data_IF_633090805174
#
_entry.id   IF_633090805174
#
_cell.length_a   1.000
_cell.length_b   1.000
_cell.length_c   1.000
_cell.angle_alpha   90.00
_cell.angle_beta   90.00
_cell.angle_gamma   90.00
#
_symmetry.space_group_name_H-M   'P 1'
#
loop_
_entity.id
_entity.type
_entity.pdbx_description
1 polymer ?
#
# COMPACT_ATOMS: atom_id res chain seq x y z
N UNK A 1 -12.42 31.11 -1.05
CA UNK A 1 -11.57 30.18 -2.24
C UNK A 1 -11.17 29.25 -1.81
N UNK A 2 -12.46 28.04 -1.69
CA UNK A 2 -12.13 26.74 -1.45
C UNK A 2 -11.30 25.85 -2.35
N UNK A 3 -10.29 24.82 -1.70
CA UNK A 3 -10.12 24.23 -2.45
C UNK A 3 -10.60 22.72 -2.25
N UNK A 4 -11.21 22.34 -3.52
CA UNK A 4 -11.93 21.19 -3.89
C UNK A 4 -10.76 19.94 -4.04
N UNK A 5 -10.89 19.12 -3.19
CA UNK A 5 -10.05 17.95 -3.10
C UNK A 5 -10.65 16.86 -3.64
N UNK A 6 -11.28 16.59 -5.13
CA UNK A 6 -12.19 15.94 -5.23
C UNK A 6 -10.87 14.83 -6.02
N UNK A 7 -10.46 14.42 -4.78
CA UNK A 7 -10.25 12.55 -5.38
C UNK A 7 -9.71 12.06 -4.43
N UNK A 8 -10.02 12.56 -2.82
CA UNK A 8 -9.84 11.59 -1.71
C UNK A 8 -10.83 10.26 -1.09
N UNK A 9 -10.15 9.25 -1.46
CA UNK A 9 -10.86 7.49 -0.85
C UNK A 9 -11.06 8.15 0.42
N UNK A 10 -12.28 7.23 0.45
CA UNK A 10 -12.98 7.33 2.11
C UNK A 10 -11.74 6.54 2.80
N UNK A 11 -11.07 6.78 4.20
CA UNK A 11 -10.33 6.18 5.12
C UNK A 11 -8.93 6.67 4.73
N UNK A 12 -8.68 7.92 3.72
CA UNK A 12 -7.47 8.43 3.63
C UNK A 12 -6.90 9.57 4.97
N UNK A 13 -5.60 9.65 5.33
CA UNK A 13 -5.11 10.69 5.95
C UNK A 13 -5.14 11.97 5.76
N UNK A 14 -5.82 13.09 5.75
CA UNK A 14 -5.82 14.06 5.80
C UNK A 14 -5.17 15.04 7.11
N UNK A 15 -4.46 16.67 6.56
CA UNK A 15 -4.19 17.24 7.45
C UNK A 15 -5.25 19.26 7.18
N UNK A 16 -5.43 19.29 8.08
CA UNK A 16 -6.40 20.86 8.20
C UNK A 16 -5.68 21.50 9.08
N UNK A 17 -5.87 22.67 8.84
CA UNK A 17 -5.53 23.78 9.52
C UNK A 17 -6.08 24.66 9.85
N UNK A 18 -6.69 24.73 11.23
CA UNK A 18 -7.58 25.74 12.31
C UNK A 18 -7.32 27.12 12.10
N UNK A 19 -8.51 27.77 12.32
CA UNK A 19 -8.53 29.20 12.54
C UNK A 19 -7.12 30.10 13.21
N UNK A 20 -6.31 29.43 14.14
CA UNK A 20 -5.45 29.98 14.45
C UNK A 20 -3.87 29.20 13.76
N UNK A 21 -4.34 28.59 12.75
CA UNK A 21 -2.83 28.11 11.68
C UNK A 21 -2.64 27.00 12.56
N UNK A 22 -3.17 26.11 13.22
CA UNK A 22 -2.67 25.35 14.09
C UNK A 22 -3.00 23.66 12.81
N UNK A 23 -1.91 23.12 12.21
CA UNK A 23 -2.47 21.66 11.80
C UNK A 23 -2.82 20.76 12.61
N UNK A 24 -3.72 20.09 12.50
CA UNK A 24 -4.28 18.53 12.91
C UNK A 24 -4.46 18.07 12.21
N UNK A 25 -4.53 16.15 12.41
CA UNK A 25 -4.69 15.26 11.66
C UNK A 25 -6.05 14.76 11.71
N UNK A 26 -7.01 14.12 10.14
CA UNK A 26 -7.80 13.92 10.17
C UNK A 26 -8.13 12.69 9.57
N UNK A 27 -9.35 12.23 9.09
CA UNK A 27 -9.57 11.00 8.28
C UNK A 27 -10.83 11.27 7.27
N UNK A 28 -10.61 11.23 6.26
CA UNK A 28 -11.54 11.77 4.96
C UNK A 28 -12.39 10.77 4.89
N UNK A 29 -13.87 11.55 5.20
CA UNK A 29 -15.19 10.41 5.03
C UNK A 29 -15.94 11.29 4.41
N UNK A 30 -16.64 10.80 2.87
CA UNK A 30 -17.70 10.96 2.36
C UNK A 30 -17.43 12.33 1.43
N UNK A 31 -15.66 12.71 1.14
CA UNK A 31 -15.13 13.61 0.41
C UNK A 31 -14.86 15.00 1.15
N UNK A 32 -15.36 14.68 3.46
CA UNK A 32 -14.95 15.95 3.83
C UNK A 32 -13.95 15.13 4.70
N UNK A 33 -12.78 16.02 5.21
CA UNK A 33 -11.83 15.90 6.33
C UNK A 33 -12.53 15.93 7.30
N UNK A 34 -12.15 14.91 8.17
CA UNK A 34 -13.36 15.08 9.69
C UNK A 34 -11.54 14.92 10.65
N UNK A 35 -11.77 15.85 11.68
CA UNK A 35 -10.40 15.81 12.42
C UNK A 35 -10.85 14.62 13.53
N UNK A 36 -9.50 13.80 13.86
CA UNK A 36 -9.77 13.28 15.13
C UNK A 36 -10.10 13.70 16.23
N UNK A 37 -11.30 13.38 16.72
CA UNK A 37 -11.47 13.52 18.08
C UNK A 37 -10.13 12.91 18.86
N UNK A 38 -9.19 13.95 19.33
CA UNK A 38 -8.35 13.57 20.71
C UNK A 38 -9.17 12.63 21.94
N UNK A 39 -8.04 11.73 21.59
CA UNK A 39 -8.45 11.27 23.20
C UNK A 39 -7.78 12.10 23.92
N UNK A 40 -8.69 12.31 25.24
CA UNK A 40 -8.10 14.07 25.86
C UNK A 40 -7.15 13.08 26.84
N UNK A 41 -5.79 12.62 26.62
CA UNK A 41 -4.40 12.58 27.40
C UNK A 41 -3.59 13.67 27.20
N UNK A 42 -4.44 14.27 28.75
CA UNK A 42 -3.48 15.56 29.50
C UNK A 42 -2.00 14.67 29.57
N UNK A 43 -1.50 15.23 28.96
CA UNK A 43 0.06 14.68 29.44
C UNK A 43 0.18 15.52 30.69
N UNK A 44 0.90 15.05 31.43
CA UNK A 44 0.96 16.29 32.85
C UNK A 44 2.41 17.04 32.75
N UNK A 45 1.82 18.33 32.34
CA UNK A 45 3.50 19.15 32.46
C UNK A 45 4.12 18.52 33.70
N UNK A 46 5.49 18.79 33.46
CA UNK A 46 6.39 18.85 34.91
C UNK A 46 6.18 19.97 35.71
N UNK A 47 5.79 19.96 36.92
CA UNK A 47 5.96 21.21 37.73
C UNK A 47 7.70 21.80 38.31
N UNK A 48 8.02 22.67 38.03
CA UNK A 48 8.95 22.86 38.45
C UNK A 48 8.95 22.96 40.18
N UNK A 49 9.34 22.03 40.60
CA UNK A 49 9.60 22.43 42.29
C UNK A 49 10.31 21.80 43.19
N UNK A 50 11.70 22.80 42.39
CA UNK A 50 12.90 22.95 43.96
C UNK A 50 12.48 22.25 44.69
N UNK A 51 13.56 21.00 45.77
CA UNK A 51 13.83 20.91 46.86
C UNK A 51 14.24 19.68 47.19
N UNK A 52 16.06 19.89 47.16
CA UNK A 52 16.87 18.65 47.42
C UNK A 52 17.36 18.75 48.87
N UNK A 53 16.57 17.29 49.76
CA UNK A 53 17.05 17.12 50.73
C UNK A 53 18.56 16.92 51.06
N UNK A 54 19.07 17.61 51.88
CA UNK A 54 20.53 16.65 51.65
C UNK A 54 20.58 15.92 52.54
N UNK A 55 21.33 14.88 52.16
CA UNK A 55 21.99 13.19 52.98
C UNK A 55 22.18 12.97 54.19
N UNK A 56 21.23 12.59 54.85
CA UNK A 56 21.59 12.14 56.36
C UNK A 56 22.98 10.25 55.48
N UNK A 57 23.94 10.36 56.90
CA UNK A 57 24.84 9.39 57.01
C UNK A 57 24.33 8.32 57.69
N UNK A 58 24.22 7.29 56.79
CA UNK A 58 24.10 5.45 57.95
C UNK A 58 22.95 5.03 58.21
N UNK A 59 23.45 4.17 56.86
CA UNK A 59 22.90 2.58 57.12
C UNK A 59 22.77 1.66 56.48
N UNK A 60 24.06 0.27 55.84
CA UNK A 60 24.34 -0.32 55.43
C UNK A 60 23.37 -0.65 54.05
N UNK A 61 24.12 -0.55 53.00
CA UNK A 61 23.79 -1.32 51.38
C UNK A 61 23.75 -2.35 51.57
N UNK A 62 22.81 -3.58 51.75
CA UNK A 62 23.53 -4.39 51.19
C UNK A 62 23.35 -4.96 49.85
N UNK A 63 25.03 -5.71 49.47
CA UNK A 63 25.74 -5.76 48.40
C UNK A 63 24.31 -6.00 47.23
N UNK A 64 25.16 -5.21 45.89
CA UNK A 64 24.03 -6.10 45.04
C UNK A 64 23.95 -7.13 44.55
N UNK A 65 22.92 -8.20 44.25
CA UNK A 65 23.19 -9.63 43.83
C UNK A 65 23.90 -8.94 42.08
N UNK A 66 24.62 -10.23 41.75
CA UNK A 66 25.41 -9.62 40.40
C UNK A 66 23.52 -10.13 39.26
N UNK A 67 23.60 -8.91 38.27
CA UNK A 67 23.31 -8.65 37.27
C UNK A 67 23.32 -10.16 36.90
N UNK A 68 22.01 -10.70 36.33
CA UNK A 68 22.09 -11.39 35.02
C UNK A 68 23.08 -10.95 33.64
N UNK A 69 23.83 -11.43 33.53
CA UNK A 69 24.57 -11.11 32.57
C UNK A 69 23.80 -10.69 31.10
N UNK A 70 23.73 -9.52 30.60
CA UNK A 70 22.35 -9.32 29.68
C UNK A 70 22.96 -10.27 28.28
N UNK A 71 21.75 -10.89 28.52
CA UNK A 71 21.20 -11.85 27.34
C UNK A 71 22.20 -11.32 25.64
N UNK A 72 22.73 -12.67 25.45
CA UNK A 72 23.81 -11.89 24.15
C UNK A 72 22.80 -11.30 23.16
N UNK A 73 22.84 -9.67 22.85
CA UNK A 73 22.00 -9.24 22.73
C UNK A 73 22.19 -9.74 21.04
N UNK A 74 20.43 -10.10 20.52
CA UNK A 74 20.34 -10.08 18.97
C UNK A 74 21.37 -9.79 17.95
N UNK A 75 22.76 -10.33 18.21
CA UNK A 75 23.50 -10.22 17.23
C UNK A 75 23.04 -11.38 16.28
N UNK A 76 22.29 -10.97 14.99
CA UNK A 76 21.35 -12.10 13.83
C UNK A 76 21.06 -11.49 12.94
N UNK A 77 20.44 -10.19 12.95
CA UNK A 77 19.74 -9.15 12.21
C UNK A 77 20.54 -8.49 11.54
N UNK A 78 20.58 -8.18 10.58
CA UNK A 78 21.17 -6.26 10.01
C UNK A 78 22.48 -6.48 9.13
N UNK A 79 22.84 -7.53 9.12
CA UNK A 79 24.50 -7.72 8.22
C UNK A 79 24.12 -6.96 7.03
N UNK A 80 23.03 -6.72 6.48
CA UNK A 80 22.45 -6.69 4.68
C UNK A 80 21.61 -5.57 4.71
N UNK A 81 21.77 -4.92 3.98
CA UNK A 81 20.98 -3.56 4.07
C UNK A 81 20.06 -3.81 2.82
N UNK A 82 18.99 -3.28 2.18
CA UNK A 82 18.23 -3.68 0.99
C UNK A 82 19.01 -2.69 -0.01
N UNK A 83 19.09 -3.07 -1.27
CA UNK A 83 19.82 -1.84 -1.95
C UNK A 83 19.06 -0.67 -2.21
N UNK A 84 19.40 0.11 -2.74
CA UNK A 84 18.77 1.34 -3.43
C UNK A 84 17.69 0.77 -4.42
N UNK A 85 16.28 1.40 -4.58
CA UNK A 85 15.14 1.09 -4.72
C UNK A 85 14.07 -0.48 -4.56
N UNK A 86 14.81 -0.61 -3.00
CA UNK A 86 14.25 -1.62 -2.81
C UNK A 86 13.75 -1.59 -1.18
N UNK A 87 13.01 -2.49 -1.31
CA UNK A 87 12.31 -2.63 0.56
C UNK A 87 12.89 -4.09 1.21
N UNK A 88 12.42 -4.11 2.20
CA UNK A 88 12.51 -5.55 3.01
C UNK A 88 10.94 -5.93 2.26
N UNK A 89 11.28 -7.97 2.19
CA UNK A 89 9.86 -8.20 1.95
C UNK A 89 9.20 -8.38 3.27
N UNK A 90 8.37 -8.24 3.68
CA UNK A 90 6.93 -8.06 4.94
C UNK A 90 6.90 -8.77 5.39
N UNK A 91 7.04 -10.86 5.38
CA UNK A 91 7.30 -12.09 5.67
C UNK A 91 8.68 -11.93 6.40
N UNK A 92 9.26 -11.10 5.70
CA UNK A 92 10.96 -11.64 6.65
C UNK A 92 11.37 -10.59 7.61
N UNK A 93 11.66 -11.31 8.84
CA UNK A 93 12.04 -11.07 9.98
C UNK A 93 13.15 -9.78 10.09
N UNK A 94 14.03 -10.40 9.11
CA UNK A 94 15.42 -10.20 9.42
C UNK A 94 16.17 -10.11 8.15
N UNK A 95 16.86 -9.09 6.97
CA UNK A 95 17.34 -8.81 6.11
C UNK A 95 19.06 -9.32 6.20
N UNK A 96 19.61 -10.37 5.76
CA UNK A 96 20.66 -11.53 5.46
C UNK A 96 21.31 -11.39 4.27
N UNK A 97 19.95 -11.09 2.99
CA UNK A 97 20.86 -11.19 1.80
C UNK A 97 19.63 -10.36 0.98
N UNK A 98 20.19 -10.34 -0.58
CA UNK A 98 19.00 -9.60 -1.80
C UNK A 98 17.99 -10.07 -1.67
N UNK A 99 18.16 -11.67 -1.75
CA UNK A 99 16.56 -12.61 -1.81
C UNK A 99 15.56 -11.89 -0.71
N UNK A 100 15.83 -11.75 0.20
CA UNK A 100 15.03 -10.93 1.24
C UNK A 100 14.48 -9.24 0.77
N UNK A 101 14.45 -8.73 0.13
CA UNK A 101 14.29 -7.65 -0.76
C UNK A 101 13.25 -7.89 -1.90
N UNK A 102 12.50 -6.69 -2.02
CA UNK A 102 11.91 -6.39 -3.13
C UNK A 102 12.52 -5.32 -3.34
N UNK A 103 12.46 -5.42 -5.05
CA UNK A 103 12.28 -4.06 -5.60
C UNK A 103 11.52 -3.20 -5.88
N UNK A 104 10.97 -1.88 -5.74
CA UNK A 104 10.10 -0.76 -5.72
C UNK A 104 9.39 -0.65 -7.10
N UNK A 105 8.53 -0.60 -7.37
CA UNK A 105 7.73 -0.09 -8.83
C UNK A 105 8.56 0.36 -10.10
N UNK A 106 8.65 0.02 -11.04
CA UNK A 106 9.50 0.39 -11.92
C UNK A 106 11.10 0.24 -11.96
N UNK A 107 11.15 -1.46 -11.14
CA UNK A 107 12.29 -1.92 -10.97
C UNK A 107 12.63 -3.43 -10.86
N UNK A 108 13.67 -3.55 -11.69
CA UNK A 108 13.83 -5.63 -11.48
C UNK A 108 14.93 -5.67 -10.64
N UNK A 109 15.07 -6.47 -10.44
CA UNK A 109 16.05 -7.54 -10.00
C UNK A 109 16.90 -7.66 -11.40
N UNK A 110 18.06 -7.38 -10.76
CA UNK A 110 19.28 -7.47 -11.94
C UNK A 110 20.92 -8.08 -11.11
N UNK A 111 21.83 -9.12 -11.17
CA UNK A 111 22.56 -9.06 -10.57
C UNK A 111 22.71 -8.71 -8.95
N UNK A 112 21.45 -8.75 -8.61
CA UNK A 112 21.96 -8.21 -6.99
C UNK A 112 21.29 -6.93 -6.33
N UNK A 113 21.13 -6.36 -7.79
CA UNK A 113 20.68 -4.86 -7.42
C UNK A 113 19.63 -4.35 -8.32
N UNK A 114 18.58 -3.62 -7.89
CA UNK A 114 17.36 -3.13 -8.00
C UNK A 114 17.75 -2.22 -9.60
N UNK A 115 17.64 -2.24 -10.58
CA UNK A 115 18.05 -1.37 -11.61
C UNK A 115 16.45 -1.14 -12.63
N UNK A 116 16.38 0.15 -13.10
CA UNK A 116 15.36 0.95 -13.28
C UNK A 116 14.97 0.18 -14.87
N UNK A 117 13.39 -0.60 -14.80
CA UNK A 117 13.27 -0.56 -15.98
C UNK A 117 13.23 0.16 -17.06
N UNK A 118 13.17 -0.38 -18.33
CA UNK A 118 12.83 0.38 -19.09
C UNK A 118 12.15 2.05 -19.45
N UNK A 119 12.36 3.11 -19.69
CA UNK A 119 11.45 3.76 -19.82
C UNK A 119 10.42 3.93 -20.37
N UNK A 120 9.73 2.48 -21.30
CA UNK A 120 8.64 2.19 -21.69
C UNK A 120 7.63 2.47 -20.42
N UNK A 121 6.27 2.93 -20.98
CA UNK A 121 5.59 3.52 -20.02
C UNK A 121 4.28 2.90 -20.81
N UNK A 122 3.25 2.01 -20.54
CA UNK A 122 1.93 1.68 -20.72
C UNK A 122 1.12 3.21 -21.65
N UNK A 123 0.59 2.64 -22.99
CA UNK A 123 -0.24 3.29 -23.18
C UNK A 123 -1.37 4.09 -22.14
N UNK A 124 -1.95 5.58 -22.42
CA UNK A 124 -3.47 5.66 -22.05
C UNK A 124 -4.12 4.68 -21.93
N UNK A 125 -5.11 4.56 -20.64
CA UNK A 125 -6.12 3.44 -20.55
C UNK A 125 -5.40 1.63 -20.35
N UNK A 126 -4.22 2.05 -20.08
CA UNK A 126 -4.10 0.43 -19.71
C UNK A 126 -3.33 0.80 -18.68
N UNK A 127 -2.87 -0.48 -17.74
CA UNK A 127 -1.96 -1.02 -16.41
C UNK A 127 -1.00 -1.70 -16.94
N UNK A 128 -0.07 -1.81 -16.34
CA UNK A 128 1.08 -2.96 -16.55
C UNK A 128 0.56 -4.09 -15.83
N UNK A 129 1.58 -4.91 -16.51
CA UNK A 129 1.13 -6.75 -15.81
C UNK A 129 2.40 -7.25 -15.26
N UNK A 130 3.07 -6.26 -14.77
CA UNK A 130 4.20 -6.83 -13.86
C UNK A 130 5.05 -5.24 -13.68
N UNK A 131 5.73 -5.63 -12.10
CA UNK A 131 6.28 -3.95 -12.40
C UNK A 131 7.21 -3.78 -13.18
N UNK A 132 7.52 -4.24 -14.40
CA UNK A 132 8.57 -3.81 -15.58
C UNK A 132 8.13 -3.90 -16.77
N UNK A 133 7.59 -3.08 -17.60
CA UNK A 133 6.87 -3.06 -18.72
C UNK A 133 8.21 -2.35 -19.67
N UNK A 134 8.41 -3.58 -20.58
CA UNK A 134 9.32 -3.55 -21.32
C UNK A 134 8.89 -3.22 -23.14
N UNK A 135 8.08 -3.55 -23.10
CA UNK A 135 6.92 -3.77 -24.19
C UNK A 135 5.52 -3.86 -24.39
N UNK A 136 4.90 -3.03 -25.41
CA UNK A 136 3.58 -3.08 -25.15
C UNK A 136 2.59 -4.36 -24.83
N UNK A 137 2.73 -5.08 -24.97
CA UNK A 137 2.45 -6.59 -24.48
C UNK A 137 2.23 -7.16 -23.05
N UNK A 138 3.52 -5.95 -22.56
CA UNK A 138 3.78 -6.00 -21.07
C UNK A 138 2.42 -5.55 -20.43
N UNK A 139 1.33 -4.35 -20.96
CA UNK A 139 -0.09 -4.05 -20.63
C UNK A 139 -0.84 -4.40 -20.89
N UNK A 140 -1.90 -4.29 -19.93
CA UNK A 140 -3.21 -4.97 -20.46
C UNK A 140 -3.87 -3.41 -20.16
N UNK A 141 -5.14 -3.28 -21.25
CA UNK A 141 -6.30 -2.35 -21.49
C UNK A 141 -7.14 -2.38 -20.31
N UNK A 142 -7.46 -1.23 -19.93
CA UNK A 142 -8.29 -0.88 -18.62
C UNK A 142 -9.55 -1.51 -19.38
N UNK A 143 -10.78 -1.45 -18.44
CA UNK A 143 -12.10 -2.34 -18.67
C UNK A 143 -12.84 -1.14 -19.67
N UNK A 144 -13.26 -1.39 -20.90
CA UNK A 144 -13.64 -0.72 -21.82
C UNK A 144 -12.89 -0.14 -22.99
N UNK A 145 -11.61 -0.81 -22.72
CA UNK A 145 -10.32 -0.71 -23.99
C UNK A 145 -10.01 -1.68 -24.60
N UNK A 146 -9.91 -1.66 -26.06
CA UNK A 146 -8.68 -3.08 -26.94
C UNK A 146 -7.35 -2.51 -26.98
N UNK A 147 -6.38 -3.39 -27.42
CA UNK A 147 -4.95 -3.00 -27.80
C UNK A 147 -5.45 -3.05 -29.00
N UNK A 148 -4.98 -2.30 -29.84
CA UNK A 148 -4.97 -1.98 -31.66
C UNK A 148 -3.24 -1.92 -31.90
N UNK A 149 -3.18 -3.30 -31.87
CA UNK A 149 -2.01 -3.58 -32.94
C UNK A 149 -1.55 -3.05 -33.56
N UNK A 150 -1.90 -1.59 -33.93
CA UNK A 150 -1.28 -1.11 -35.20
C UNK A 150 -0.73 -0.19 -34.83
N UNK A 151 -1.75 0.63 -34.01
CA UNK A 151 -0.73 2.04 -33.20
C UNK A 151 -0.26 1.66 -32.31
N UNK A 152 -0.45 0.67 -31.41
CA UNK A 152 0.00 0.52 -30.46
C UNK A 152 -0.61 0.94 -29.19
N UNK A 153 -1.87 1.32 -29.09
CA UNK A 153 -2.69 2.15 -27.87
C UNK A 153 -4.10 1.48 -27.62
N UNK A 154 -4.34 1.84 -26.49
CA UNK A 154 -5.94 0.86 -25.56
C UNK A 154 -6.49 2.02 -26.42
N UNK A 155 -7.13 1.42 -27.76
CA UNK A 155 -8.39 2.32 -27.62
C UNK A 155 -9.98 1.46 -27.17
N UNK A 156 -11.20 2.65 -27.28
CA UNK A 156 -12.28 2.34 -26.94
C UNK A 156 -12.37 1.09 -27.58
N UNK A 157 -13.34 0.17 -27.00
CA UNK A 157 -14.17 -1.33 -27.23
C UNK A 157 -15.03 -0.29 -28.23
N UNK A 158 -15.58 -1.32 -29.34
CA UNK A 158 -16.15 -0.41 -30.68
C UNK A 158 -17.84 -0.95 -29.50
N UNK A 159 -18.90 0.25 -30.02
CA UNK A 159 -20.21 -0.21 -29.04
C UNK A 159 -20.70 -1.78 -29.83
N UNK A 160 -20.25 -2.51 -30.37
CA UNK A 160 -20.44 -3.53 -31.03
C UNK A 160 -20.31 -4.39 -30.41
N UNK A 161 -19.16 -4.51 -29.45
CA UNK A 161 -18.53 -5.16 -28.91
C UNK A 161 -18.67 -5.23 -27.44
N UNK A 162 -19.30 -4.49 -26.64
CA UNK A 162 -19.42 -4.59 -25.22
C UNK A 162 -20.73 -4.68 -24.40
N UNK A 163 -20.68 -6.96 -24.84
CA UNK A 163 -21.64 -7.50 -23.56
C UNK A 163 -21.26 -6.93 -22.13
N UNK A 164 -22.75 -6.59 -22.01
CA UNK A 164 -22.67 -6.67 -20.50
C UNK A 164 -23.31 -7.93 -19.81
N UNK A 165 -21.80 -8.19 -18.94
CA UNK A 165 -22.14 -9.33 -18.15
C UNK A 165 -23.29 -9.24 -16.77
N UNK A 166 -23.93 -10.50 -16.76
CA UNK A 166 -25.11 -11.04 -16.20
C UNK A 166 -24.72 -10.83 -14.36
N UNK A 167 -25.68 -10.68 -13.75
CA UNK A 167 -25.17 -10.27 -12.04
C UNK A 167 -24.55 -11.08 -11.92
N UNK A 168 -23.74 -11.13 -10.59
CA UNK A 168 -22.67 -12.01 -9.91
C UNK A 168 -21.47 -12.57 -11.11
N UNK A 169 -21.68 -12.03 -11.93
CA UNK A 169 -20.58 -11.95 -13.00
C UNK A 169 -19.52 -11.14 -13.53
N UNK A 170 -18.30 -11.41 -13.47
CA UNK A 170 -17.08 -10.40 -13.95
C UNK A 170 -16.51 -10.52 -15.62
N UNK A 171 -16.01 -9.64 -15.74
CA UNK A 171 -15.35 -10.36 -17.62
C UNK A 171 -14.35 -10.67 -17.23
N UNK A 172 -14.25 -11.35 -18.12
CA UNK A 172 -12.47 -12.13 -18.27
C UNK A 172 -11.58 -11.34 -19.19
N UNK A 173 -12.11 -10.60 -20.27
CA UNK A 173 -11.03 -9.53 -20.71
C UNK A 173 -12.07 -8.43 -20.85
N UNK A 174 -11.21 -6.87 -21.62
CA UNK A 174 -11.89 -5.67 -21.23
C UNK A 174 -12.56 -5.22 -22.19
N UNK A 175 -12.57 -6.32 -22.84
CA UNK A 175 -13.92 -5.62 -24.15
C UNK A 175 -14.71 -7.35 -24.40
N UNK A 176 -15.74 -7.41 -23.26
CA UNK A 176 -16.58 -8.60 -23.00
C UNK A 176 -17.42 -8.68 -24.11
N UNK A 177 -17.56 -9.67 -25.69
CA UNK A 177 -18.37 -9.72 -26.64
C UNK A 177 -19.26 -10.44 -26.22
N UNK A 178 -19.47 -11.56 -25.37
CA UNK A 178 -20.66 -12.54 -25.08
C UNK A 178 -20.15 -13.16 -23.51
N UNK A 179 -21.64 -13.73 -23.42
CA UNK A 179 -21.46 -14.70 -22.30
C UNK A 179 -20.51 -14.92 -21.71
N UNK A 180 -19.82 -15.83 -22.54
CA UNK A 180 -18.74 -16.92 -22.38
C UNK A 180 -17.58 -16.08 -22.31
N UNK A 181 -17.32 -14.65 -22.27
CA UNK A 181 -16.48 -13.50 -22.15
C UNK A 181 -16.63 -13.49 -20.24
N UNK A 182 -17.76 -13.79 -19.94
CA UNK A 182 -17.93 -13.30 -18.62
C UNK A 182 -17.72 -14.37 -17.72
N UNK A 183 -17.28 -14.75 -16.30
CA UNK A 183 -17.09 -15.45 -15.10
C UNK A 183 -18.01 -15.00 -14.35
N UNK A 184 -18.61 -16.23 -13.65
CA UNK A 184 -19.33 -15.96 -12.19
C UNK A 184 -18.13 -15.41 -11.03
N UNK A 185 -18.79 -14.82 -10.46
CA UNK A 185 -18.35 -14.20 -9.15
C UNK A 185 -18.14 -15.50 -8.23
N UNK A 186 -17.11 -15.72 -7.42
CA UNK A 186 -17.10 -16.99 -6.18
C UNK A 186 -18.37 -17.02 -5.15
N UNK A 187 -18.50 -18.07 -5.35
CA UNK A 187 -20.01 -18.88 -5.03
C UNK A 187 -21.02 -18.90 -5.29
N UNK A 188 -20.85 -18.47 -7.33
CA UNK A 188 -21.61 -18.85 -8.57
C UNK A 188 -21.39 -19.68 -9.29
N UNK A 189 -22.10 -20.39 -9.49
CA UNK A 189 -22.16 -21.09 -10.96
C UNK A 189 -22.96 -21.03 -11.96
N UNK A 190 -22.25 -21.12 -13.09
CA UNK A 190 -23.27 -20.54 -14.96
C UNK A 190 -24.82 -22.09 -15.09
N UNK A 191 -25.09 -21.32 -15.09
CA UNK A 191 -26.67 -21.98 -15.83
C UNK A 191 -27.58 -20.93 -16.60
N UNK A 192 -27.37 -21.99 -17.66
CA UNK A 192 -27.86 -20.93 -19.39
C UNK A 192 -27.58 -19.51 -19.09
N UNK A 193 -26.24 -18.98 -18.96
CA UNK A 193 -25.52 -17.58 -19.17
C UNK A 193 -25.89 -17.04 -18.48
N UNK A 194 -26.46 -17.27 -17.13
CA UNK A 194 -26.69 -16.58 -16.01
C UNK A 194 -25.98 -17.56 -14.85
N UNK A 195 -25.24 -16.58 -13.47
CA UNK A 195 -24.91 -16.78 -12.93
C UNK A 195 -25.24 -16.83 -11.56
N UNK A 196 -25.68 -18.37 -11.56
CA UNK A 196 -26.59 -18.22 -9.74
C UNK A 196 -26.09 -19.16 -8.84
N UNK A 197 -26.55 -19.17 -7.46
CA UNK A 197 -25.63 -19.40 -6.61
C UNK A 197 -25.40 -20.93 -6.28
N UNK A 198 -24.14 -21.26 -5.64
CA UNK A 198 -23.57 -22.70 -5.76
C UNK A 198 -24.73 -23.21 -4.11
N UNK A 199 -25.70 -23.57 -4.40
CA UNK A 199 -26.50 -24.30 -3.17
C UNK A 199 -25.66 -26.04 -3.44
#
# INVERSE_FOLDING_TARGET
NGNEINNIRDGAYCTMTDANGVQKDGICASGECKGLATPNRKFPTPHPSSQYPTPHPSSQYPTPRPTPLPSPMDQGCNTYSCPKNSLKKEKVNCVTKFDHCDCLPGFNSKNKECVSCSSFSCPSNSSPKKDCVKKINDCVCDFGYELNKKTGECETCTSASMYTCPANSIPKNSCPKKGKDCKCEKGYKKRNDICVLKL
#
